data_IF_575275684377
#
_entry.id   IF_575275684377
#
_cell.length_a   1.000
_cell.length_b   1.000
_cell.length_c   1.000
_cell.angle_alpha   90.00
_cell.angle_beta   90.00
_cell.angle_gamma   90.00
#
_symmetry.space_group_name_H-M   'P 1'
#
loop_
_entity.id
_entity.type
_entity.pdbx_description
1 polymer ?
#
# COMPACT_ATOMS: atom_id res chain seq x y z
N UNK A 1 24.07 15.00 -11.21
CA UNK A 1 23.44 14.49 -11.37
C UNK A 1 21.90 14.83 -12.41
N UNK A 2 21.30 14.86 -13.37
CA UNK A 2 20.54 15.12 -13.88
C UNK A 2 19.25 14.50 -13.53
N UNK A 3 18.78 14.96 -12.54
CA UNK A 3 17.18 14.16 -11.94
C UNK A 3 16.13 14.36 -13.14
N UNK A 4 15.79 13.26 -13.68
CA UNK A 4 15.11 12.92 -14.48
C UNK A 4 13.95 13.38 -14.67
N UNK A 5 12.99 14.12 -14.60
CA UNK A 5 12.09 14.61 -14.28
C UNK A 5 10.76 13.81 -14.97
N UNK A 6 10.82 13.40 -16.09
CA UNK A 6 9.83 12.35 -16.78
C UNK A 6 9.61 11.25 -16.23
N UNK A 7 10.81 10.91 -15.25
CA UNK A 7 10.55 9.58 -14.40
C UNK A 7 9.87 10.05 -13.14
N UNK A 8 9.76 10.85 -12.37
CA UNK A 8 9.24 11.40 -11.84
C UNK A 8 7.96 12.46 -11.97
N UNK A 9 7.20 12.16 -12.93
CA UNK A 9 6.16 13.07 -13.51
C UNK A 9 5.35 11.81 -14.08
N UNK A 10 5.64 10.53 -14.26
CA UNK A 10 5.36 9.15 -14.66
C UNK A 10 4.38 8.60 -13.20
N UNK A 11 5.28 8.54 -12.50
CA UNK A 11 4.89 8.08 -11.61
C UNK A 11 4.18 8.73 -10.38
N UNK A 12 4.21 10.26 -10.52
CA UNK A 12 3.80 11.10 -10.05
C UNK A 12 2.00 11.12 -10.75
N UNK A 13 1.76 10.84 -11.47
CA UNK A 13 0.96 10.59 -12.25
C UNK A 13 -0.55 10.02 -12.08
N UNK A 14 0.56 8.54 -11.72
CA UNK A 14 0.20 6.90 -11.47
C UNK A 14 -0.28 7.11 -10.26
N UNK A 15 0.40 8.01 -9.15
CA UNK A 15 0.10 8.01 -8.46
C UNK A 15 -0.90 8.89 -7.58
N UNK A 16 -1.57 9.86 -8.51
CA UNK A 16 -2.35 10.93 -8.46
C UNK A 16 -3.36 10.34 -8.99
N UNK A 17 -3.78 9.55 -10.04
CA UNK A 17 -4.70 9.11 -10.84
C UNK A 17 -5.20 7.91 -9.78
N UNK A 18 -4.62 7.67 -8.85
CA UNK A 18 -4.62 6.21 -7.92
C UNK A 18 -5.16 7.03 -6.20
N UNK A 19 -4.70 8.54 -6.31
CA UNK A 19 -5.22 9.40 -4.73
C UNK A 19 -6.55 10.03 -5.06
N UNK A 20 -7.43 9.96 -6.20
CA UNK A 20 -8.39 10.54 -6.48
C UNK A 20 -9.12 9.20 -6.13
N UNK A 21 -10.89 8.80 -6.11
CA UNK A 21 -11.22 8.06 -5.65
C UNK A 21 -11.64 7.87 -7.49
N UNK A 22 -11.81 6.64 -7.72
CA UNK A 22 -11.54 6.15 -9.16
C UNK A 22 -12.79 6.65 -9.82
N UNK A 23 -12.62 7.19 -11.09
CA UNK A 23 -13.84 7.86 -12.10
C UNK A 23 -14.98 6.75 -12.11
N UNK A 24 -15.31 5.45 -11.59
CA UNK A 24 -16.05 5.00 -11.72
C UNK A 24 -17.20 5.04 -10.42
N UNK A 25 -18.59 4.88 -10.98
CA UNK A 25 -19.43 5.10 -9.75
C UNK A 25 -19.19 4.88 -8.17
N UNK A 26 -19.87 4.67 -7.45
CA UNK A 26 -19.95 4.41 -5.67
C UNK A 26 -20.03 2.47 -6.18
N UNK A 27 -20.42 2.00 -6.73
CA UNK A 27 -20.70 0.41 -7.10
C UNK A 27 -18.79 -0.18 -7.05
N UNK A 28 -18.28 0.68 -8.60
CA UNK A 28 -16.76 0.03 -8.49
C UNK A 28 -15.62 0.74 -6.87
N UNK A 29 -16.23 1.83 -6.28
CA UNK A 29 -15.49 2.17 -5.06
C UNK A 29 -15.61 1.28 -3.82
N UNK A 30 -16.81 1.05 -3.87
CA UNK A 30 -17.36 -0.51 -3.17
C UNK A 30 -16.57 -1.57 -3.47
N UNK A 31 -16.42 -1.95 -4.26
CA UNK A 31 -15.72 -3.44 -4.91
C UNK A 31 -14.09 -3.06 -5.09
N UNK A 32 -13.49 -1.77 -5.42
CA UNK A 32 -12.34 -1.74 -5.08
C UNK A 32 -11.48 -1.60 -3.51
N UNK A 33 -12.30 -0.78 -2.59
CA UNK A 33 -12.62 -0.75 -1.42
C UNK A 33 -12.61 -2.78 -0.32
N UNK A 34 -13.16 -3.54 -1.37
CA UNK A 34 -13.23 -4.75 -1.09
C UNK A 34 -11.92 -6.09 -1.39
N UNK A 35 -12.19 -5.73 -2.62
CA UNK A 35 -11.30 -6.75 -3.53
C UNK A 35 -9.94 -6.07 -3.48
N UNK A 36 -9.57 -5.64 -3.51
CA UNK A 36 -8.02 -4.58 -3.29
C UNK A 36 -7.61 -5.22 -2.00
N UNK A 37 -8.33 -4.63 -0.78
CA UNK A 37 -7.34 -5.07 0.41
C UNK A 37 -7.51 -6.49 0.88
N UNK A 38 -8.57 -7.03 -0.07
CA UNK A 38 -8.24 -8.34 0.58
C UNK A 38 -7.08 -9.28 -0.23
N UNK A 39 -7.23 -9.08 -1.64
CA UNK A 39 -5.75 -9.10 -2.30
C UNK A 39 -4.61 -8.77 -1.49
N UNK A 40 -4.86 -7.43 -1.01
CA UNK A 40 -3.18 -7.39 -0.98
C UNK A 40 -2.93 -7.27 0.59
N UNK A 41 -3.93 -7.92 1.36
CA UNK A 41 -3.98 -8.47 2.51
C UNK A 41 -3.59 -10.10 3.07
N UNK A 42 -3.70 -10.61 1.39
CA UNK A 42 -3.85 -12.04 1.67
C UNK A 42 -2.29 -12.09 0.80
N UNK A 43 -1.38 -11.22 0.21
CA UNK A 43 -0.39 -11.29 0.24
C UNK A 43 0.52 -10.35 0.85
N UNK A 44 -0.46 -9.81 1.80
CA UNK A 44 0.37 -9.41 3.56
C UNK A 44 1.22 -10.56 4.45
N UNK A 45 -0.32 -11.74 4.33
CA UNK A 45 -0.45 -12.64 4.76
C UNK A 45 0.90 -14.20 4.77
N UNK A 46 0.48 -13.93 3.29
CA UNK A 46 1.76 -15.05 2.43
C UNK A 46 2.79 -14.33 3.12
N UNK A 47 3.65 -13.53 2.55
CA UNK A 47 5.23 -12.55 2.92
C UNK A 47 5.06 -12.65 4.51
N UNK A 48 4.50 -12.42 5.33
CA UNK A 48 4.40 -12.89 6.89
C UNK A 48 4.84 -13.92 6.93
N UNK A 49 3.86 -15.17 6.55
CA UNK A 49 4.23 -16.82 7.17
C UNK A 49 5.20 -16.98 5.99
N UNK A 50 5.37 -16.78 4.99
CA UNK A 50 6.54 -17.77 4.08
C UNK A 50 7.97 -16.74 3.92
N UNK A 51 7.98 -15.79 5.17
CA UNK A 51 8.87 -14.98 5.44
C UNK A 51 9.59 -14.74 3.61
N UNK A 52 8.79 -14.17 2.88
CA UNK A 52 9.63 -14.19 0.89
C UNK A 52 8.56 -13.08 0.97
N UNK A 53 9.09 -11.61 0.67
CA UNK A 53 8.39 -10.68 0.17
C UNK A 53 8.67 -10.16 -1.23
N UNK A 54 8.15 -9.32 -1.90
CA UNK A 54 7.99 -8.55 -3.55
C UNK A 54 8.79 -7.40 -3.13
N UNK A 55 9.83 -6.85 -3.30
CA UNK A 55 10.17 -5.07 -3.40
C UNK A 55 9.83 -5.09 -4.44
N UNK A 56 8.96 -4.30 -4.67
CA UNK A 56 8.79 -3.37 -5.96
C UNK A 56 9.39 -2.35 -6.42
N UNK A 57 10.35 -2.38 -7.01
CA UNK A 57 11.64 -1.85 -7.87
C UNK A 57 10.66 -0.77 -9.00
N UNK A 58 11.32 -0.26 -9.58
CA UNK A 58 10.99 0.40 -10.98
C UNK A 58 11.56 0.08 -12.00
N UNK A 59 10.69 -0.13 -12.64
CA UNK A 59 11.15 -0.86 -14.15
C UNK A 59 11.52 -2.54 -14.04
N UNK A 60 10.53 -3.13 -13.47
CA UNK A 60 10.59 -4.87 -14.03
C UNK A 60 11.91 -5.42 -12.64
N UNK A 61 12.50 -4.56 -12.15
CA UNK A 61 13.73 -5.21 -10.81
C UNK A 61 12.63 -5.15 -9.59
N UNK A 62 12.29 -6.13 -9.76
CA UNK A 62 11.30 -7.08 -8.60
C UNK A 62 12.55 -7.42 -7.81
N UNK A 63 12.51 -7.43 -6.65
CA UNK A 63 13.74 -8.07 -5.83
C UNK A 63 12.76 -8.83 -4.74
N UNK A 64 13.15 -10.19 -4.48
CA UNK A 64 12.26 -11.28 -3.62
C UNK A 64 13.57 -10.66 -2.31
N UNK A 65 12.93 -10.39 -1.20
CA UNK A 65 13.54 -10.73 -0.02
C UNK A 65 13.16 -10.99 0.64
N UNK A 66 13.79 -11.65 1.83
CA UNK A 66 13.70 -12.61 2.99
C UNK A 66 13.77 -12.54 4.67
N UNK A 67 13.17 -12.98 5.21
CA UNK A 67 13.63 -13.00 6.73
C UNK A 67 12.78 -11.66 7.38
N UNK A 68 13.43 -10.91 8.19
CA UNK A 68 12.94 -9.76 8.92
C UNK A 68 12.61 -8.47 7.68
N UNK A 69 12.92 -8.53 6.35
CA UNK A 69 12.84 -7.62 5.67
C UNK A 69 11.59 -7.53 5.10
N UNK A 70 11.39 -9.07 4.81
CA UNK A 70 9.85 -9.48 4.18
C UNK A 70 8.71 -9.50 5.14
N UNK A 71 9.25 -9.92 6.42
CA UNK A 71 8.06 -9.27 7.56
C UNK A 71 7.64 -7.95 7.68
N UNK A 72 8.88 -6.66 7.78
CA UNK A 72 8.81 -5.69 7.65
C UNK A 72 7.69 -5.12 6.25
N UNK A 73 7.69 -5.82 5.29
CA UNK A 73 7.35 -5.55 4.06
C UNK A 73 5.87 -6.43 3.98
N UNK A 74 5.68 -7.24 4.77
CA UNK A 74 4.33 -7.32 4.85
C UNK A 74 3.30 -6.43 5.69
N UNK A 75 3.77 -6.06 6.41
CA UNK A 75 3.11 -4.64 7.12
C UNK A 75 3.01 -3.75 6.52
N UNK A 76 3.98 -3.37 5.73
CA UNK A 76 3.62 -2.45 4.68
C UNK A 76 2.57 -2.61 3.31
N UNK A 77 2.10 -4.15 3.34
CA UNK A 77 1.27 -4.53 2.47
C UNK A 77 -0.31 -4.60 3.28
N UNK A 78 -0.04 -4.80 4.53
CA UNK A 78 -1.47 -4.55 5.59
C UNK A 78 -2.20 -3.33 5.73
N UNK A 79 -0.79 -2.37 5.79
CA UNK A 79 -1.41 -1.05 5.80
C UNK A 79 -1.80 -0.54 4.23
N UNK A 80 -0.82 -0.80 3.19
CA UNK A 80 -2.01 -0.75 2.03
C UNK A 80 -3.02 -0.95 1.98
N UNK A 81 -3.38 -2.60 2.60
CA UNK A 81 -4.92 -2.71 2.44
C UNK A 81 -5.45 -2.53 3.14
N UNK A 82 -5.52 -2.01 4.52
CA UNK A 82 -6.36 -1.00 5.29
C UNK A 82 -6.59 0.34 4.90
N UNK A 83 -5.70 1.10 4.36
CA UNK A 83 -5.60 2.31 4.06
C UNK A 83 -7.07 2.07 2.56
N UNK A 84 -6.67 1.29 1.88
CA UNK A 84 -7.67 1.54 0.67
C UNK A 84 -8.90 1.22 1.16
N UNK A 85 -9.17 0.26 2.39
CA UNK A 85 -10.32 -0.62 2.54
C UNK A 85 -11.10 0.73 3.50
N UNK A 86 -9.95 1.34 4.09
CA UNK A 86 -10.85 2.61 5.20
C UNK A 86 -11.38 3.78 3.58
N UNK A 87 -10.26 4.03 3.01
CA UNK A 87 -10.64 4.97 1.99
C UNK A 87 -11.71 4.66 0.87
N UNK A 88 -11.58 3.53 0.48
CA UNK A 88 -12.82 3.39 -0.35
C UNK A 88 -14.11 2.70 -0.22
N UNK A 89 -14.07 2.10 0.85
CA UNK A 89 -15.31 1.38 1.54
C UNK A 89 -15.60 2.49 2.35
N UNK A 90 -14.97 2.35 3.50
CA UNK A 90 -15.95 3.10 4.50
C UNK A 90 -15.84 4.66 4.49
N UNK A 91 -14.90 5.58 3.21
CA UNK A 91 -15.39 6.96 2.85
C UNK A 91 -16.31 6.84 1.68
N UNK A 92 -17.09 5.96 1.95
CA UNK A 92 -18.34 6.12 0.91
C UNK A 92 -20.02 6.03 2.10
N UNK A 93 -19.73 5.86 3.62
CA UNK A 93 -20.56 5.73 4.19
C UNK A 93 -20.53 6.96 5.16
N UNK A 94 -21.61 7.59 6.13
CA UNK A 94 -21.49 8.65 6.74
C UNK A 94 -20.81 8.70 7.78
N UNK A 95 -19.76 7.35 8.23
CA UNK A 95 -19.23 6.88 9.36
C UNK A 95 -17.77 7.74 9.23
N UNK A 96 -17.75 8.97 8.84
CA UNK A 96 -16.85 10.29 9.03
C UNK A 96 -15.35 10.06 9.95
N UNK A 97 -16.04 9.95 10.94
CA UNK A 97 -15.09 8.85 11.93
C UNK A 97 -13.93 7.60 11.90
N UNK A 98 -14.74 6.62 11.72
CA UNK A 98 -13.97 5.35 11.28
C UNK A 98 -13.28 5.63 10.10
N UNK A 99 -13.75 6.62 8.65
CA UNK A 99 -12.50 6.60 7.52
C UNK A 99 -11.00 7.50 8.53
N UNK A 100 -11.62 8.40 9.68
CA UNK A 100 -10.66 9.51 9.30
C UNK A 100 -9.13 8.58 10.57
N UNK A 101 -9.98 7.82 11.45
CA UNK A 101 -9.01 7.12 12.67
C UNK A 101 -8.95 5.73 11.63
N UNK A 102 -9.22 4.95 10.85
CA UNK A 102 -9.03 3.99 9.89
C UNK A 102 -7.66 4.07 8.99
N UNK A 103 -7.35 5.50 8.49
CA UNK A 103 -6.95 6.09 7.12
C UNK A 103 -5.40 6.52 8.56
N UNK A 104 -5.05 6.74 9.42
CA UNK A 104 -4.56 7.70 10.04
C UNK A 104 -3.84 6.34 11.01
N UNK A 105 -4.57 5.12 11.04
CA UNK A 105 -3.60 4.29 11.60
C UNK A 105 -2.95 3.25 10.76
N UNK A 106 -3.55 2.97 9.31
CA UNK A 106 -2.99 2.72 8.01
C UNK A 106 -1.59 3.28 7.85
N UNK A 107 -1.39 4.95 7.63
CA UNK A 107 -0.95 5.79 7.41
C UNK A 107 0.58 5.17 8.71
N UNK A 108 0.35 5.39 9.93
CA UNK A 108 1.00 4.82 10.90
C UNK A 108 2.03 3.21 10.94
N UNK A 109 0.89 2.79 10.23
CA UNK A 109 1.61 0.98 10.43
C UNK A 109 2.70 1.30 9.14
N UNK A 110 2.06 1.51 8.02
CA UNK A 110 2.83 1.83 6.67
C UNK A 110 4.00 2.37 6.95
N UNK A 111 4.05 4.02 7.66
CA UNK A 111 5.32 4.61 7.73
C UNK A 111 6.28 3.64 8.38
N UNK A 112 5.95 3.33 9.97
CA UNK A 112 6.56 2.09 10.72
C UNK A 112 7.07 0.53 10.02
N UNK A 113 6.49 0.53 9.24
CA UNK A 113 7.00 -0.90 8.19
C UNK A 113 8.02 -0.59 7.26
N UNK A 114 7.87 0.61 6.34
CA UNK A 114 8.75 1.06 5.65
C UNK A 114 10.17 1.84 6.39
N UNK A 115 9.80 1.92 7.83
CA UNK A 115 11.31 2.53 8.41
C UNK A 115 11.77 1.15 8.80
N UNK A 116 11.39 0.12 9.51
CA UNK A 116 11.44 -1.20 9.82
C UNK A 116 12.50 -2.04 8.20
N UNK A 117 11.88 -2.18 7.77
CA UNK A 117 11.60 -2.26 6.04
C UNK A 117 13.34 -1.99 5.70
N UNK A 118 13.24 -0.57 5.90
CA UNK A 118 14.63 -0.11 5.27
C UNK A 118 15.67 -0.51 6.02
N UNK A 119 15.71 -0.20 7.30
CA UNK A 119 16.66 -0.63 8.76
C UNK A 119 17.10 -2.41 8.35
N UNK A 120 16.10 -3.13 8.43
CA UNK A 120 16.52 -4.24 8.23
C UNK A 120 17.09 -4.37 6.91
N UNK A 121 16.66 -3.94 5.73
CA UNK A 121 17.33 -3.91 4.43
C UNK A 121 19.34 -3.53 4.58
N UNK A 122 19.52 -1.98 5.38
CA UNK A 122 20.35 -1.92 5.24
C UNK A 122 21.66 -1.82 6.14
N UNK A 123 20.81 -2.79 7.73
CA UNK A 123 21.98 -3.15 8.48
C UNK A 123 22.83 -4.27 8.44
#
# INVERSE_FOLDING_TARGET
MDWNRSANDGATDDVADWAYPPNGGRLKMVLAGLLLPLWVGYRAWVAWTTETAIWFGNRSSDMEVKGDTAKAIAVCYLAAALFAHFRWFWGLWPCYRIFEIGIMLAMILGLGGCGSAWYFAFR
#
